data_IF_248291239216
#
_entry.id   IF_248291239216
#
_cell.length_a   1.000
_cell.length_b   1.000
_cell.length_c   1.000
_cell.angle_alpha   90.00
_cell.angle_beta   90.00
_cell.angle_gamma   90.00
#
_symmetry.space_group_name_H-M   'P 1'
#
loop_
_entity.id
_entity.type
_entity.pdbx_description
1 polymer ?
#
# COMPACT_ATOMS: atom_id res chain seq x y z
N UNK A 1 -7.99 -1.30 8.57
CA UNK A 1 -7.59 -0.29 7.11
C UNK A 1 -8.19 1.07 6.88
N UNK A 2 -9.33 1.20 7.22
CA UNK A 2 -9.56 2.90 6.99
C UNK A 2 -9.10 3.84 7.72
N UNK A 3 -9.11 3.31 9.40
CA UNK A 3 -8.38 3.98 10.53
C UNK A 3 -6.74 4.09 10.38
N UNK A 4 -6.29 3.05 10.52
CA UNK A 4 -4.66 3.40 10.13
C UNK A 4 -4.82 4.25 8.89
N UNK A 5 -5.10 4.00 7.73
CA UNK A 5 -4.97 4.88 6.71
C UNK A 5 -5.50 6.65 6.86
N UNK A 6 -6.02 6.73 7.49
CA UNK A 6 -6.60 8.14 8.09
C UNK A 6 -5.49 8.73 8.82
N UNK A 7 -4.90 7.80 10.28
CA UNK A 7 -3.58 8.39 10.67
C UNK A 7 -2.04 8.74 9.75
N UNK A 8 -2.21 7.52 8.38
CA UNK A 8 -1.39 7.56 7.81
C UNK A 8 -0.73 9.17 6.98
N UNK A 9 -2.13 9.57 6.98
CA UNK A 9 -2.46 11.29 5.93
C UNK A 9 -1.74 12.18 6.98
N UNK A 10 -1.66 12.23 8.16
CA UNK A 10 -1.33 13.17 8.77
C UNK A 10 0.30 13.11 9.00
N UNK A 11 0.95 11.87 8.14
CA UNK A 11 2.43 11.36 8.09
C UNK A 11 2.64 11.80 6.62
N UNK A 12 1.88 12.03 5.72
CA UNK A 12 2.10 12.59 4.27
C UNK A 12 3.10 13.86 4.38
N UNK A 13 2.97 14.72 5.00
CA UNK A 13 3.84 16.04 5.38
C UNK A 13 5.47 15.70 5.47
N UNK A 14 5.40 14.45 5.99
CA UNK A 14 6.45 14.66 6.58
C UNK A 14 7.36 13.61 5.71
N UNK A 15 6.90 12.45 4.96
CA UNK A 15 7.48 11.86 4.05
C UNK A 15 7.96 12.57 3.13
N UNK A 16 9.54 12.66 2.24
CA UNK A 16 9.31 13.07 1.40
C UNK A 16 9.45 11.72 -0.59
N UNK A 17 8.67 12.72 -1.68
CA UNK A 17 8.34 11.73 -2.80
C UNK A 17 7.97 10.61 -2.13
N UNK A 18 8.43 9.27 -3.32
CA UNK A 18 8.19 7.64 -2.67
C UNK A 18 7.98 7.40 -1.26
N UNK A 19 8.65 7.33 -0.72
CA UNK A 19 8.32 7.17 0.83
C UNK A 19 6.93 6.77 1.23
N UNK A 20 6.30 7.72 1.33
CA UNK A 20 4.48 8.14 1.83
C UNK A 20 4.01 6.67 1.04
N UNK A 21 4.46 6.05 -0.42
CA UNK A 21 3.75 5.23 -0.99
C UNK A 21 4.04 4.40 -0.69
N UNK A 22 5.32 4.13 -0.53
CA UNK A 22 6.21 2.84 0.09
C UNK A 22 5.60 2.41 1.60
N UNK A 23 5.52 3.16 1.99
CA UNK A 23 4.93 3.48 3.58
C UNK A 23 3.41 2.20 3.18
N UNK A 24 2.66 3.67 2.92
CA UNK A 24 1.08 2.67 2.18
C UNK A 24 0.95 1.67 1.83
N UNK A 25 1.72 1.14 0.62
CA UNK A 25 1.96 0.05 0.20
C UNK A 25 2.25 -1.28 1.25
N UNK A 26 3.27 -0.89 1.98
CA UNK A 26 3.78 -2.13 2.77
C UNK A 26 2.34 -2.16 3.91
N UNK A 27 1.57 -0.95 4.49
CA UNK A 27 0.45 -1.68 5.37
C UNK A 27 -0.38 -2.06 4.64
N UNK A 28 -0.79 -1.68 3.38
CA UNK A 28 -1.95 -2.30 2.61
C UNK A 28 -1.42 -4.07 2.46
N UNK A 29 -0.45 -3.85 2.19
CA UNK A 29 0.29 -5.34 2.19
C UNK A 29 -0.05 -6.50 3.60
N UNK A 30 0.56 -5.76 4.71
CA UNK A 30 0.42 -6.29 5.58
C UNK A 30 -1.11 -6.91 6.21
N UNK A 31 -1.96 -5.76 5.99
CA UNK A 31 -3.63 -6.29 6.21
C UNK A 31 -4.34 -7.01 5.18
N UNK A 32 -3.99 -6.42 3.91
CA UNK A 32 -4.49 -7.20 2.67
C UNK A 32 -3.84 -9.09 2.61
N UNK A 33 -2.90 -9.48 2.83
CA UNK A 33 -2.33 -10.80 2.31
C UNK A 33 -2.50 -11.52 3.05
N UNK A 34 -3.40 -11.35 3.79
CA UNK A 34 -4.32 -12.92 5.01
C UNK A 34 -5.89 -13.26 4.17
N UNK A 35 -5.85 -11.79 3.49
CA UNK A 35 -7.79 -11.81 3.12
C UNK A 35 -7.94 -12.09 1.33
N UNK A 36 -6.33 -12.10 1.03
CA UNK A 36 -6.58 -12.51 -0.99
C UNK A 36 -5.33 -13.83 -0.79
N UNK A 37 -6.26 -14.65 -1.94
CA UNK A 37 -5.64 -16.15 -2.40
C UNK A 37 -4.22 -16.12 -2.70
N UNK A 38 -4.28 -15.37 -3.75
CA UNK A 38 -2.59 -14.61 -4.88
C UNK A 38 -2.33 -13.39 -4.40
N UNK A 39 -0.86 -13.51 -5.22
CA UNK A 39 0.16 -12.28 -4.78
C UNK A 39 -0.40 -11.59 -6.72
N UNK A 40 -0.66 -11.68 -7.07
CA UNK A 40 -1.27 -11.29 -7.67
C UNK A 40 -2.68 -10.57 -7.47
N UNK A 41 -3.52 -11.34 -6.67
CA UNK A 41 -4.84 -10.72 -6.45
C UNK A 41 -4.46 -9.44 -5.26
N UNK A 42 -3.04 -9.64 -4.72
CA UNK A 42 -2.54 -8.65 -3.32
C UNK A 42 -2.24 -7.36 -4.02
N UNK A 43 -1.76 -7.42 -5.08
CA UNK A 43 -0.93 -6.79 -6.19
C UNK A 43 -2.27 -5.73 -6.87
N UNK A 44 -3.34 -6.41 -6.98
CA UNK A 44 -4.24 -5.26 -7.56
C UNK A 44 -4.95 -4.78 -6.31
N UNK A 45 -5.13 -5.46 -5.33
CA UNK A 45 -6.08 -4.51 -4.50
C UNK A 45 -4.71 -3.42 -3.71
N UNK A 46 -3.49 -3.67 -3.25
CA UNK A 46 -2.99 -2.86 -3.06
C UNK A 46 -2.68 -1.68 -3.86
N UNK A 47 -2.83 -1.82 -5.41
CA UNK A 47 -2.77 -0.90 -6.52
C UNK A 47 -4.29 0.14 -6.44
N UNK A 48 -5.09 -0.70 -6.01
CA UNK A 48 -6.58 0.03 -5.53
C UNK A 48 -6.82 1.11 -4.39
N UNK A 49 -5.87 0.47 -3.25
CA UNK A 49 -5.49 1.74 -1.94
C UNK A 49 -4.68 2.32 -2.15
N UNK A 50 -3.56 2.53 -3.05
CA UNK A 50 -2.54 3.54 -3.28
C UNK A 50 -3.73 4.43 -4.61
N UNK A 51 -3.99 3.69 -5.71
CA UNK A 51 -4.86 5.27 -6.41
C UNK A 51 -6.04 5.48 -5.74
N UNK A 52 -6.83 5.04 -4.34
CA UNK A 52 -7.82 5.64 -3.81
C UNK A 52 -7.30 6.52 -3.04
N UNK A 53 -6.01 7.32 -2.66
CA UNK A 53 -5.06 7.70 -1.99
C UNK A 53 -4.70 9.18 -2.59
N UNK A 54 -4.65 8.69 -4.54
CA UNK A 54 -3.86 9.30 -5.20
C UNK A 54 -2.92 9.35 -5.15
N UNK A 55 -1.93 7.82 -5.07
CA UNK A 55 -0.77 7.43 -4.95
C UNK A 55 -0.34 6.76 -6.45
N UNK A 56 0.95 7.02 -6.65
CA UNK A 56 1.01 5.79 -7.55
C UNK A 56 1.43 4.44 -7.61
N UNK A 57 1.15 3.43 -8.68
CA UNK A 57 1.09 2.36 -8.30
C UNK A 57 2.13 1.76 -8.15
N UNK A 58 2.25 0.71 -7.62
CA UNK A 58 3.79 -0.45 -7.28
C UNK A 58 3.72 -1.18 -8.32
N UNK A 59 5.36 -1.85 -8.44
CA UNK A 59 5.43 -2.87 -9.24
C UNK A 59 4.83 -4.38 -8.32
N UNK A 60 4.82 -5.04 -9.59
CA UNK A 60 4.65 -6.85 -8.68
C UNK A 60 5.46 -7.34 -7.98
N UNK A 61 7.14 -6.93 -8.47
CA UNK A 61 8.33 -6.64 -7.23
C UNK A 61 8.32 -6.45 -6.53
N UNK A 62 7.55 -5.57 -6.24
CA UNK A 62 7.29 -4.57 -4.81
C UNK A 62 6.57 -5.51 -3.57
N UNK A 63 5.36 -6.15 -4.52
CA UNK A 63 5.01 -7.24 -3.11
C UNK A 63 5.88 -8.59 -3.44
N UNK A 64 6.50 -9.27 -4.48
CA UNK A 64 6.83 -10.12 -3.94
C UNK A 64 8.44 -10.05 -2.87
N UNK A 65 8.71 -8.90 -2.45
CA UNK A 65 10.18 -8.40 -1.67
C UNK A 65 9.14 -8.17 -0.09
N UNK A 66 7.72 -8.22 -0.57
CA UNK A 66 7.12 -7.72 0.95
C UNK A 66 6.28 -8.41 1.64
N UNK A 67 6.37 -9.62 0.82
CA UNK A 67 5.23 -10.61 1.72
C UNK A 67 6.03 -11.67 2.79
#
# INVERSE_FOLDING_TARGET
MRAELQVMKKFKTAFRGDEYRFLVAKVAIYYLRSHVRSKTDLFNEVNKVLLSQKLAPISFGFIRNNI
#
